data_IF_979644390609
#
_entry.id   IF_979644390609
#
_cell.length_a   1.000
_cell.length_b   1.000
_cell.length_c   1.000
_cell.angle_alpha   90.00
_cell.angle_beta   90.00
_cell.angle_gamma   90.00
#
_symmetry.space_group_name_H-M   'P 1'
#
loop_
_entity.id
_entity.type
_entity.pdbx_description
1 polymer ?
#
# COMPACT_ATOMS: atom_id res chain seq x y z
N UNK A 1 -40.91 26.00 26.90
CA UNK A 1 -40.37 25.00 27.23
C UNK A 1 -39.97 23.61 26.56
N UNK A 2 -40.74 22.53 26.18
CA UNK A 2 -41.04 21.60 25.28
C UNK A 2 -40.22 21.62 24.08
N UNK A 3 -40.65 22.78 23.53
CA UNK A 3 -39.80 23.31 22.15
C UNK A 3 -38.26 23.70 22.26
N UNK A 4 -37.93 23.97 22.69
CA UNK A 4 -36.61 24.60 23.12
C UNK A 4 -35.96 23.34 23.87
N UNK A 5 -36.11 22.49 24.41
CA UNK A 5 -35.29 21.53 24.86
C UNK A 5 -35.38 20.18 23.28
N UNK A 6 -36.63 20.45 22.95
CA UNK A 6 -36.56 19.91 21.02
C UNK A 6 -35.53 20.00 20.57
N UNK A 7 -35.35 21.31 20.52
CA UNK A 7 -34.43 21.95 19.43
C UNK A 7 -32.83 21.75 20.11
N UNK A 8 -32.94 22.00 21.65
CA UNK A 8 -31.27 21.42 22.09
C UNK A 8 -31.18 20.02 21.69
N UNK A 9 -31.95 19.06 21.76
CA UNK A 9 -31.57 18.10 21.84
C UNK A 9 -31.64 17.26 20.09
N UNK A 10 -32.13 17.84 19.07
CA UNK A 10 -32.01 17.97 17.83
C UNK A 10 -30.05 18.69 17.40
N UNK A 11 -29.68 19.92 17.99
CA UNK A 11 -28.46 20.02 17.79
C UNK A 11 -27.23 19.38 18.74
N UNK A 12 -27.62 18.40 19.49
CA UNK A 12 -26.68 17.89 20.24
C UNK A 12 -26.56 16.33 19.32
N UNK A 13 -27.90 16.02 19.24
CA UNK A 13 -27.86 14.69 17.95
C UNK A 13 -26.87 14.74 16.62
N UNK A 14 -26.82 16.40 15.74
CA UNK A 14 -26.20 16.97 14.65
C UNK A 14 -24.58 16.59 15.37
N UNK A 15 -24.06 17.40 16.52
CA UNK A 15 -22.94 17.82 17.06
C UNK A 15 -22.33 15.73 17.01
N UNK A 16 -22.99 15.48 17.55
CA UNK A 16 -22.56 13.96 17.73
C UNK A 16 -22.34 12.92 16.80
N UNK A 17 -23.52 13.54 15.60
CA UNK A 17 -23.14 12.62 14.10
C UNK A 17 -22.12 13.27 13.55
N UNK A 18 -21.52 14.48 13.38
CA UNK A 18 -20.19 15.27 13.28
C UNK A 18 -18.78 14.63 13.62
N UNK A 19 -19.08 14.79 15.41
CA UNK A 19 -17.86 13.56 15.82
C UNK A 19 -17.84 12.72 15.42
N UNK A 20 -18.65 11.85 15.23
CA UNK A 20 -18.45 10.64 14.91
C UNK A 20 -17.98 10.40 13.60
N UNK A 21 -18.38 10.81 12.57
CA UNK A 21 -17.87 10.88 11.40
C UNK A 21 -16.34 11.32 11.51
N UNK A 22 -15.81 12.46 12.29
CA UNK A 22 -14.70 13.11 12.44
C UNK A 22 -14.06 12.13 12.46
N UNK A 23 -14.61 11.25 14.00
CA UNK A 23 -13.66 10.36 14.80
C UNK A 23 -12.81 9.13 13.46
N UNK A 24 -14.13 9.30 12.66
CA UNK A 24 -13.82 7.71 11.78
C UNK A 24 -12.73 7.81 10.74
N UNK A 25 -12.59 9.38 10.26
CA UNK A 25 -12.29 10.27 9.15
C UNK A 25 -10.60 9.59 10.02
N UNK A 26 -10.65 10.18 11.21
CA UNK A 26 -9.27 10.58 12.04
C UNK A 26 -8.55 9.13 11.76
N UNK A 27 -9.31 8.17 12.31
CA UNK A 27 -8.64 6.90 12.72
C UNK A 27 -7.88 6.04 10.85
N UNK A 28 -9.01 6.22 10.02
CA UNK A 28 -8.81 5.54 8.83
C UNK A 28 -7.92 6.19 8.29
N UNK A 29 -7.76 7.66 8.32
CA UNK A 29 -6.47 8.44 8.12
C UNK A 29 -5.32 7.90 8.81
N UNK A 30 -5.21 7.60 10.26
CA UNK A 30 -4.48 7.14 11.15
C UNK A 30 -3.62 5.83 10.48
N UNK A 31 -4.47 5.20 10.36
CA UNK A 31 -4.30 3.50 10.04
C UNK A 31 -3.56 3.76 8.37
N UNK A 32 -4.03 4.68 7.51
CA UNK A 32 -3.14 4.61 6.17
C UNK A 32 -2.44 4.61 6.42
N UNK A 33 -1.70 5.95 7.22
CA UNK A 33 -0.56 6.38 7.31
C UNK A 33 0.34 5.24 8.05
N UNK A 34 0.13 4.29 9.00
CA UNK A 34 0.68 3.71 9.54
C UNK A 34 1.24 2.47 8.70
N UNK A 35 -0.08 2.30 7.92
CA UNK A 35 0.07 0.83 6.55
C UNK A 35 1.21 1.50 5.87
N UNK A 36 1.66 2.68 5.54
CA UNK A 36 2.18 3.58 4.51
C UNK A 36 3.48 3.45 4.41
N UNK A 37 3.85 3.64 5.82
CA UNK A 37 5.12 3.94 6.29
C UNK A 37 6.18 2.36 6.54
N UNK A 38 5.37 1.47 6.00
CA UNK A 38 5.93 0.17 5.72
C UNK A 38 6.64 0.10 4.33
N UNK A 39 6.00 1.01 3.27
CA UNK A 39 6.66 1.36 1.93
C UNK A 39 7.42 2.48 1.70
N UNK A 40 6.51 4.02 2.50
CA UNK A 40 6.97 5.15 1.92
C UNK A 40 8.55 4.87 2.38
N UNK A 41 9.06 4.25 3.23
CA UNK A 41 10.43 4.56 3.93
C UNK A 41 11.36 4.15 3.16
N UNK A 42 10.99 3.90 1.61
CA UNK A 42 11.91 3.06 0.09
C UNK A 42 11.93 4.03 -0.46
N UNK A 43 10.65 5.28 -0.58
CA UNK A 43 10.79 6.24 -1.65
C UNK A 43 11.78 7.28 -1.79
N UNK A 44 12.48 7.49 -2.92
CA UNK A 44 13.48 8.26 -3.39
C UNK A 44 15.00 7.61 -2.75
N UNK A 45 15.17 6.34 -2.68
CA UNK A 45 16.33 5.56 -1.28
C UNK A 45 16.92 4.41 -1.99
N UNK A 46 17.94 4.76 -2.83
CA UNK A 46 18.57 3.25 -2.72
C UNK A 46 18.68 2.40 -1.66
N UNK A 47 18.23 0.88 -2.19
CA UNK A 47 18.04 -0.04 -1.26
C UNK A 47 18.68 -1.12 -1.95
N UNK A 48 19.24 -2.28 -1.21
CA UNK A 48 19.38 -3.64 -1.66
C UNK A 48 18.15 -4.73 -2.20
N UNK A 49 18.63 -5.27 -3.16
CA UNK A 49 17.61 -6.71 -3.46
C UNK A 49 16.99 -7.34 -2.21
N UNK A 50 17.63 -7.17 -1.04
CA UNK A 50 17.29 -7.92 0.12
C UNK A 50 15.95 -7.38 1.18
N UNK A 51 16.12 -5.81 0.44
CA UNK A 51 14.86 -4.44 1.01
C UNK A 51 13.54 -5.04 0.05
N UNK A 52 14.20 -5.22 -1.14
CA UNK A 52 13.16 -5.35 -2.05
C UNK A 52 12.49 -6.62 -1.91
N UNK A 53 13.23 -8.01 -1.87
CA UNK A 53 12.91 -8.57 -1.17
C UNK A 53 11.61 -8.91 -0.09
N UNK A 54 11.84 -7.97 1.10
CA UNK A 54 11.31 -7.94 2.18
C UNK A 54 10.03 -6.86 1.74
N UNK A 55 9.69 -5.95 0.98
CA UNK A 55 8.98 -5.39 0.19
C UNK A 55 7.61 -5.99 -0.06
N UNK A 56 8.19 -6.73 -0.92
CA UNK A 56 7.39 -7.86 -1.81
C UNK A 56 6.49 -8.58 -0.88
N UNK A 57 7.36 -9.30 0.01
CA UNK A 57 6.55 -10.43 0.77
C UNK A 57 5.54 -9.62 2.06
N UNK A 58 5.58 -8.29 2.23
CA UNK A 58 4.91 -7.27 2.78
C UNK A 58 3.43 -6.89 1.71
N UNK A 59 3.83 -6.55 0.98
CA UNK A 59 2.84 -6.73 -0.40
C UNK A 59 1.69 -7.59 -0.50
N UNK A 60 2.61 -9.00 -0.66
CA UNK A 60 2.32 -9.73 -0.95
C UNK A 60 1.08 -10.87 0.38
N UNK A 61 2.07 -10.31 1.67
CA UNK A 61 0.90 -11.17 3.06
C UNK A 61 -0.15 -10.02 2.83
N UNK A 62 -0.07 -8.36 2.70
CA UNK A 62 -0.73 -7.14 2.73
C UNK A 62 -2.06 -7.66 2.02
N UNK A 63 -2.05 -8.31 0.32
CA UNK A 63 -3.13 -8.72 -0.42
C UNK A 63 -3.68 -9.90 0.08
N UNK A 64 -2.85 -10.59 0.44
CA UNK A 64 -3.76 -11.86 0.76
C UNK A 64 -4.45 -11.40 2.01
N UNK A 65 -4.08 -10.81 2.79
CA UNK A 65 -5.14 -10.82 4.33
C UNK A 65 -6.41 -9.67 4.10
N UNK A 66 -6.28 -8.75 2.33
CA UNK A 66 -7.02 -8.22 2.10
C UNK A 66 -8.01 -9.07 1.21
N UNK A 67 -7.79 -9.99 0.72
CA UNK A 67 -8.62 -10.78 -0.06
C UNK A 67 -8.64 -10.30 -1.46
N UNK A 68 -7.67 -9.69 -1.89
CA UNK A 68 -7.16 -8.90 -3.38
C UNK A 68 -7.42 -10.09 -4.35
N UNK A 69 -8.44 -9.91 -5.45
CA UNK A 69 -8.48 -10.81 -6.76
C UNK A 69 -7.60 -10.89 -7.45
N UNK A 70 -6.80 -11.80 -8.06
CA UNK A 70 -6.13 -12.24 -9.26
C UNK A 70 -6.97 -12.55 -10.69
N UNK A 71 -5.93 -11.72 -11.16
CA UNK A 71 -6.05 -12.49 -12.50
C UNK A 71 -5.51 -13.66 -13.16
N UNK A 72 -6.04 -13.92 -14.20
CA UNK A 72 -5.82 -15.38 -14.96
C UNK A 72 -4.37 -15.86 -14.60
N UNK A 73 -3.40 -14.60 -14.57
CA UNK A 73 -2.09 -14.68 -15.12
C UNK A 73 -1.53 -14.83 -13.23
N UNK A 74 -2.71 -14.86 -12.27
CA UNK A 74 -2.04 -14.45 -10.76
C UNK A 74 -1.64 -13.67 -10.40
N UNK A 75 -1.77 -12.27 -10.86
CA UNK A 75 -1.15 -11.16 -10.59
C UNK A 75 -2.93 -10.12 -10.18
N UNK A 76 -2.27 -9.71 -8.91
CA UNK A 76 -3.24 -8.99 -7.93
C UNK A 76 -3.72 -7.63 -8.26
N UNK A 77 -5.09 -7.89 -8.81
CA UNK A 77 -6.05 -6.75 -9.62
C UNK A 77 -5.91 -5.09 -8.52
N UNK A 78 -5.79 -4.26 -8.94
CA UNK A 78 -6.28 -3.06 -8.00
C UNK A 78 -7.56 -3.02 -8.10
N UNK A 79 -7.80 -3.13 -6.73
CA UNK A 79 -9.40 -2.48 -6.47
C UNK A 79 -9.43 -1.11 -5.66
N UNK A 80 -8.84 -0.42 -5.92
CA UNK A 80 -8.66 1.27 -5.67
C UNK A 80 -9.28 1.06 -4.20
N UNK A 81 -8.31 0.55 -3.16
CA UNK A 81 -8.70 0.46 -1.40
C UNK A 81 -7.58 0.43 -1.15
N UNK A 82 -6.81 -1.18 -1.52
CA UNK A 82 -6.08 -1.78 -0.31
C UNK A 82 -5.48 -2.54 -1.02
N UNK A 83 -4.76 -2.95 -2.36
CA UNK A 83 -4.18 -3.50 -2.83
C UNK A 83 -2.73 -2.92 -3.07
N UNK A 84 -1.65 -3.73 -3.48
CA UNK A 84 -0.23 -3.24 -3.47
C UNK A 84 0.56 -4.22 -4.65
N UNK A 85 0.62 -3.21 -5.58
CA UNK A 85 1.56 -3.77 -6.46
C UNK A 85 2.70 -2.89 -6.12
N UNK A 86 3.87 -4.33 -6.81
CA UNK A 86 5.40 -3.57 -6.92
C UNK A 86 5.57 -4.27 -8.21
N UNK A 87 6.25 -3.16 -8.99
CA UNK A 87 7.31 -3.39 -10.23
C UNK A 87 8.84 -3.22 -9.91
N UNK A 88 9.51 -3.91 -10.63
CA UNK A 88 10.70 -4.14 -10.59
C UNK A 88 11.25 -3.98 -11.58
N UNK A 89 11.99 -2.66 -11.99
CA UNK A 89 12.64 -2.46 -13.69
C UNK A 89 14.20 -2.56 -13.62
N UNK A 90 14.57 -4.04 -14.62
CA UNK A 90 16.11 -4.43 -14.35
C UNK A 90 17.09 -3.62 -15.61
N UNK A 91 18.13 -2.92 -14.81
CA UNK A 91 18.98 -2.33 -16.22
C UNK A 91 19.50 -3.55 -16.93
N UNK A 92 19.39 -4.69 -16.72
CA UNK A 92 20.41 -5.74 -17.72
C UNK A 92 19.99 -5.89 -19.11
N UNK A 93 18.53 -5.78 -18.73
CA UNK A 93 17.62 -6.34 -19.92
C UNK A 93 15.98 -5.90 -20.01
N UNK A 94 16.51 -4.48 -19.87
CA UNK A 94 15.14 -3.59 -20.04
C UNK A 94 13.84 -3.53 -19.90
N UNK A 95 13.60 -4.89 -18.63
CA UNK A 95 12.35 -5.60 -18.67
C UNK A 95 11.91 -5.11 -17.19
N UNK A 96 10.06 -4.76 -17.19
CA UNK A 96 10.21 -4.90 -15.74
C UNK A 96 9.12 -5.77 -15.05
N UNK A 97 9.24 -6.41 -14.00
CA UNK A 97 9.26 -7.71 -13.42
C UNK A 97 7.81 -7.36 -12.70
N UNK A 98 6.89 -8.03 -12.20
CA UNK A 98 5.47 -7.42 -11.24
C UNK A 98 6.01 -8.62 -10.34
N UNK A 99 5.99 -8.23 -9.02
CA UNK A 99 6.21 -8.97 -7.69
C UNK A 99 5.72 -10.13 -7.81
N UNK A 100 4.83 -10.48 -8.17
CA UNK A 100 4.16 -12.06 -8.36
C UNK A 100 5.00 -12.73 -8.96
N UNK A 101 6.00 -12.06 -10.11
CA UNK A 101 6.53 -12.87 -10.96
C UNK A 101 7.82 -13.56 -10.36
N UNK A 102 8.26 -12.62 -9.36
CA UNK A 102 9.79 -12.71 -8.79
C UNK A 102 9.18 -13.33 -7.32
N UNK A 103 8.13 -13.64 -7.09
CA UNK A 103 7.86 -14.19 -5.49
C UNK A 103 7.56 -15.74 -5.73
N UNK A 104 6.57 -15.84 -6.98
CA UNK A 104 6.48 -17.27 -7.74
C UNK A 104 7.39 -18.02 -8.43
N UNK A 105 8.67 -17.40 -8.47
CA UNK A 105 9.97 -18.34 -9.09
C UNK A 105 11.15 -17.81 -7.97
N UNK A 106 10.13 -17.98 -6.55
CA UNK A 106 10.96 -18.19 -5.25
C UNK A 106 12.00 -16.75 -5.20
N UNK A 107 11.54 -15.90 -4.12
CA UNK A 107 12.07 -14.98 -3.49
C UNK A 107 13.34 -14.99 -3.29
N UNK A 108 13.78 -16.49 -2.73
CA UNK A 108 14.83 -16.28 -2.47
C UNK A 108 16.18 -16.85 -3.47
N UNK A 109 15.71 -17.12 -4.76
CA UNK A 109 16.21 -17.00 -5.95
C UNK A 109 16.76 -15.11 -6.06
N UNK A 110 15.64 -14.59 -5.91
CA UNK A 110 16.14 -13.23 -6.08
C UNK A 110 16.56 -12.27 -5.22
N UNK A 111 16.88 -12.65 -4.24
CA UNK A 111 17.99 -12.78 -2.47
C UNK A 111 19.22 -13.44 -2.95
N UNK A 112 18.90 -14.98 -3.82
CA UNK A 112 20.87 -15.24 -4.25
C UNK A 112 21.40 -14.32 -5.57
N UNK A 113 20.59 -13.89 -6.16
CA UNK A 113 21.22 -13.41 -7.72
C UNK A 113 21.10 -11.56 -7.75
N UNK A 114 20.43 -11.03 -6.80
CA UNK A 114 19.83 -9.33 -6.89
C UNK A 114 19.82 -9.36 -5.31
N UNK A 115 20.66 -9.65 -4.11
CA UNK A 115 20.44 -9.68 -2.83
C UNK A 115 21.39 -8.44 -2.71
N UNK A 116 22.66 -8.07 -3.10
CA UNK A 116 23.87 -7.29 -3.32
C UNK A 116 23.69 -6.02 -4.21
N UNK A 117 22.41 -5.96 -5.05
CA UNK A 117 22.30 -5.42 -5.82
C UNK A 117 21.55 -3.82 -5.56
N UNK A 118 21.66 -2.70 -5.80
CA UNK A 118 21.24 -1.68 -5.34
C UNK A 118 20.29 -1.36 -6.65
N UNK A 119 18.92 -0.93 -5.88
CA UNK A 119 17.65 -0.46 -6.10
C UNK A 119 17.22 0.57 -5.90
N UNK A 120 16.96 1.88 -6.59
CA UNK A 120 16.06 3.29 -6.31
C UNK A 120 14.51 3.11 -6.63
N UNK A 121 14.15 3.32 -5.67
CA UNK A 121 12.77 3.70 -5.37
C UNK A 121 12.35 4.70 -6.40
N UNK A 122 11.50 4.90 -7.47
CA UNK A 122 11.61 5.93 -8.59
C UNK A 122 9.99 6.87 -8.38
N UNK A 123 9.00 5.63 -8.25
CA UNK A 123 7.99 5.91 -7.68
C UNK A 123 6.78 5.20 -6.34
N UNK A 124 6.05 6.38 -6.05
CA UNK A 124 5.34 5.44 -4.84
C UNK A 124 3.78 6.29 -5.08
N UNK A 125 2.85 5.70 -5.17
CA UNK A 125 1.58 5.93 -5.92
C UNK A 125 0.40 5.82 -4.59
N UNK A 126 -0.55 6.53 -4.00
CA UNK A 126 -1.93 6.19 -3.05
C UNK A 126 -3.20 5.81 -4.20
N UNK A 127 -4.14 4.76 -3.67
CA UNK A 127 -5.09 4.80 -3.59
C UNK A 127 -6.18 6.27 -3.14
N UNK A 128 -6.74 6.57 -4.62
CA UNK A 128 -7.06 7.90 -4.28
C UNK A 128 -8.10 8.03 -2.81
N UNK A 129 -9.16 7.09 -2.99
CA UNK A 129 -9.91 6.60 -1.59
C UNK A 129 -9.80 6.53 -0.20
N UNK A 130 -8.67 5.99 -0.14
CA UNK A 130 -7.95 5.44 1.55
C UNK A 130 -6.86 6.17 1.69
N UNK A 131 -5.90 6.57 1.06
CA UNK A 131 -4.57 6.88 0.62
C UNK A 131 -3.83 5.99 1.03
N UNK A 132 -4.15 4.58 1.06
CA UNK A 132 -3.11 3.68 1.01
C UNK A 132 -2.18 3.50 -0.05
N UNK A 133 -0.88 3.31 0.33
CA UNK A 133 0.32 3.14 -0.77
C UNK A 133 -0.21 2.05 -1.66
N UNK A 134 -0.54 1.81 -3.15
CA UNK A 134 -1.35 1.26 -3.72
C UNK A 134 -0.01 0.78 -5.12
N UNK A 135 0.96 1.69 -5.41
CA UNK A 135 1.95 1.15 -5.83
C UNK A 135 3.32 1.66 -5.52
N UNK A 136 4.22 0.78 -6.20
CA UNK A 136 6.17 1.08 -5.54
C UNK A 136 6.67 1.30 -7.46
N UNK A 137 7.55 1.59 -7.56
CA UNK A 137 8.28 1.14 -8.89
C UNK A 137 10.07 1.22 -8.61
N UNK A 138 10.79 0.31 -8.35
CA UNK A 138 11.71 0.49 -8.11
C UNK A 138 12.74 -0.07 -9.14
N UNK A 139 14.21 0.96 -9.21
CA UNK A 139 14.65 0.64 -10.88
C UNK A 139 16.07 0.03 -10.44
N UNK A 140 16.68 -0.98 -11.07
CA UNK A 140 18.05 -0.96 -10.97
C UNK A 140 19.07 0.25 -11.26
N UNK A 141 19.87 -0.05 -10.37
CA UNK A 141 21.17 1.32 -10.37
C UNK A 141 22.12 1.44 -10.78
#
# INVERSE_FOLDING_TARGET
MKKIIIFFVIILIIISSISYIYLNYKSDYNMAKKANLQFEKYLNKEVYGTDIATAINKAIDNNTKNEIEKNNKGIYLNNNKNSINIEIKMSDNDSIYQMETIYNNGIQNFINYYGNIKFKCTNLEYHKSTNKVKYLLFEQV
#
